data_IF_270370657515
#
_entry.id   IF_270370657515
#
_cell.length_a   1.000
_cell.length_b   1.000
_cell.length_c   1.000
_cell.angle_alpha   90.00
_cell.angle_beta   90.00
_cell.angle_gamma   90.00
#
_symmetry.space_group_name_H-M   'P 1'
#
loop_
_entity.id
_entity.type
_entity.pdbx_description
1 polymer ?
#
# COMPACT_ATOMS: atom_id res chain seq x y z
N UNK A 1 -13.27 18.45 -63.53
CA UNK A 1 -12.58 17.23 -63.54
C UNK A 1 -11.42 17.76 -64.22
N UNK A 2 -10.25 17.27 -64.52
CA UNK A 2 -9.52 16.58 -63.83
C UNK A 2 -8.66 16.88 -63.29
N UNK A 3 -8.13 15.85 -62.29
CA UNK A 3 -7.57 14.89 -61.89
C UNK A 3 -5.76 15.53 -61.96
N UNK A 4 -5.14 15.07 -61.04
CA UNK A 4 -3.42 14.26 -60.87
C UNK A 4 -3.57 13.66 -59.56
N UNK A 5 -3.59 12.50 -59.12
CA UNK A 5 -2.98 11.26 -58.04
C UNK A 5 -1.43 11.89 -57.81
N UNK A 6 -0.82 12.00 -56.63
CA UNK A 6 0.39 11.17 -56.19
C UNK A 6 0.26 11.27 -54.93
N UNK A 7 0.40 9.74 -54.50
CA UNK A 7 1.14 9.32 -53.21
C UNK A 7 2.57 9.69 -52.82
N UNK A 8 2.94 9.69 -51.27
CA UNK A 8 3.89 9.37 -50.58
C UNK A 8 3.87 9.82 -49.47
N UNK A 9 3.80 8.85 -48.15
CA UNK A 9 4.51 8.84 -47.44
C UNK A 9 4.36 10.00 -46.05
N UNK A 10 3.43 9.74 -45.03
CA UNK A 10 3.60 10.40 -44.00
C UNK A 10 4.26 9.59 -42.74
N UNK A 11 5.49 9.76 -42.78
CA UNK A 11 6.06 9.45 -41.80
C UNK A 11 5.39 10.01 -39.59
N UNK A 12 4.82 9.04 -39.62
CA UNK A 12 4.81 9.26 -38.09
C UNK A 12 5.86 8.86 -37.33
N UNK A 13 6.46 9.68 -36.83
CA UNK A 13 7.23 9.61 -35.65
C UNK A 13 6.47 8.98 -34.10
N UNK A 14 6.52 8.35 -34.22
CA UNK A 14 6.11 7.13 -32.81
C UNK A 14 6.99 7.81 -31.53
N UNK A 15 6.02 8.83 -30.92
CA UNK A 15 6.64 8.64 -29.37
C UNK A 15 6.79 7.62 -28.24
N UNK A 16 8.56 7.74 -28.27
CA UNK A 16 8.92 6.32 -27.16
C UNK A 16 8.46 6.46 -26.00
N UNK A 17 7.92 5.31 -25.73
CA UNK A 17 7.37 5.20 -24.25
C UNK A 17 9.01 5.25 -23.44
N UNK A 18 8.61 6.06 -22.14
CA UNK A 18 10.30 6.09 -20.94
C UNK A 18 10.21 5.26 -20.52
N UNK A 19 11.03 4.47 -20.28
CA UNK A 19 11.32 3.17 -19.71
C UNK A 19 11.59 3.61 -18.11
N UNK A 20 11.65 2.56 -17.38
CA UNK A 20 12.05 2.88 -15.62
C UNK A 20 13.30 2.95 -14.98
N UNK A 21 13.67 3.58 -13.99
CA UNK A 21 15.00 3.33 -13.96
C UNK A 21 15.26 2.89 -13.07
N UNK A 22 15.99 1.95 -13.25
CA UNK A 22 17.07 0.73 -12.56
C UNK A 22 18.49 1.09 -13.55
N UNK A 23 19.14 1.38 -12.62
CA UNK A 23 20.88 1.37 -12.97
C UNK A 23 21.39 1.07 -11.21
N UNK A 24 21.95 0.12 -11.21
CA UNK A 24 23.18 -0.86 -10.22
C UNK A 24 23.87 -1.24 -11.05
N UNK A 25 25.88 -1.29 -11.77
CA UNK A 25 25.94 -2.33 -12.38
C UNK A 25 26.88 -2.22 -11.35
N UNK A 26 27.13 -3.87 -11.43
CA UNK A 26 27.92 -4.97 -10.73
C UNK A 26 29.35 -5.17 -11.94
N UNK A 27 30.36 -5.21 -11.58
CA UNK A 27 31.27 -5.27 -12.47
C UNK A 27 31.59 -6.53 -13.36
N UNK A 28 31.73 -6.84 -14.30
CA UNK A 28 31.83 -8.20 -15.48
C UNK A 28 33.49 -8.77 -14.96
N UNK A 29 33.00 -10.49 -14.83
CA UNK A 29 33.94 -11.18 -15.10
C UNK A 29 33.91 -12.11 -16.43
N UNK A 30 35.42 -12.60 -16.35
CA UNK A 30 35.97 -12.54 -17.82
C UNK A 30 35.39 -13.85 -18.10
N UNK A 31 34.99 -14.56 -19.59
CA UNK A 31 34.67 -16.00 -19.59
C UNK A 31 35.62 -16.74 -19.63
N UNK A 32 35.60 -17.56 -18.88
CA UNK A 32 36.13 -19.33 -18.69
C UNK A 32 36.28 -20.00 -20.55
N UNK A 33 37.10 -20.19 -20.77
CA UNK A 33 37.79 -21.12 -22.10
C UNK A 33 37.28 -22.72 -21.89
N UNK A 34 36.89 -23.17 -22.30
CA UNK A 34 36.34 -24.58 -22.18
C UNK A 34 37.41 -25.95 -22.02
N UNK A 35 37.05 -26.79 -21.16
CA UNK A 35 37.18 -28.09 -20.95
C UNK A 35 36.71 -28.90 -19.95
N UNK A 36 36.47 -30.43 -20.66
CA UNK A 36 35.85 -31.25 -20.22
C UNK A 36 34.42 -31.53 -20.30
N UNK A 37 33.68 -32.30 -21.35
CA UNK A 37 33.11 -33.21 -20.93
C UNK A 37 32.70 -33.59 -19.52
N UNK A 38 31.60 -33.59 -18.87
CA UNK A 38 31.25 -34.85 -17.83
C UNK A 38 29.71 -35.00 -17.89
N UNK A 39 29.16 -36.22 -18.50
CA UNK A 39 28.19 -36.86 -18.55
C UNK A 39 27.27 -36.70 -17.03
N UNK A 40 26.18 -36.77 -17.33
CA UNK A 40 24.70 -36.44 -15.96
C UNK A 40 24.63 -34.70 -15.22
N UNK A 41 23.68 -34.31 -16.31
CA UNK A 41 23.58 -32.80 -15.45
C UNK A 41 22.78 -33.48 -13.88
N UNK A 42 23.73 -32.90 -12.95
CA UNK A 42 22.81 -33.33 -11.85
C UNK A 42 21.39 -31.68 -11.47
N UNK A 43 20.32 -31.98 -11.79
CA UNK A 43 19.49 -30.60 -11.63
C UNK A 43 19.64 -30.35 -10.65
N UNK A 44 20.14 -28.62 -10.56
CA UNK A 44 20.18 -27.77 -9.71
C UNK A 44 18.96 -27.65 -8.62
N UNK A 45 19.50 -27.20 -7.41
CA UNK A 45 17.93 -26.97 -6.74
C UNK A 45 16.83 -25.88 -7.41
N UNK A 46 18.10 -24.79 -7.91
CA UNK A 46 17.67 -23.46 -8.21
C UNK A 46 16.34 -23.94 -9.83
N UNK A 47 17.20 -24.94 -10.96
CA UNK A 47 16.85 -25.13 -11.90
C UNK A 47 15.24 -26.20 -11.87
N UNK A 48 14.98 -26.95 -10.75
CA UNK A 48 13.79 -27.85 -10.18
C UNK A 48 12.97 -26.47 -9.53
N UNK A 49 13.49 -25.66 -8.96
CA UNK A 49 12.40 -24.79 -8.61
C UNK A 49 11.90 -24.19 -9.71
N UNK A 50 12.44 -23.64 -10.61
CA UNK A 50 12.15 -23.00 -11.96
C UNK A 50 11.26 -23.60 -12.52
N UNK A 51 11.32 -25.08 -12.89
CA UNK A 51 10.39 -26.34 -13.30
C UNK A 51 8.74 -25.81 -12.54
N UNK A 52 9.11 -26.01 -11.22
CA UNK A 52 7.29 -25.90 -10.86
C UNK A 52 6.70 -24.75 -10.91
N UNK A 53 7.65 -23.40 -10.58
CA UNK A 53 6.83 -22.08 -10.92
C UNK A 53 6.41 -21.66 -12.38
N UNK A 54 7.56 -22.27 -13.49
CA UNK A 54 6.53 -22.24 -14.81
C UNK A 54 5.47 -22.94 -15.16
N UNK A 55 5.51 -24.45 -14.50
CA UNK A 55 4.06 -25.37 -14.32
C UNK A 55 3.19 -24.57 -14.28
N UNK A 56 2.78 -23.84 -12.61
CA UNK A 56 2.08 -23.07 -12.38
C UNK A 56 1.48 -21.96 -12.81
N UNK A 57 2.51 -21.17 -13.32
CA UNK A 57 2.36 -20.16 -14.51
C UNK A 57 1.10 -20.27 -15.66
N UNK A 58 2.02 -21.36 -16.26
CA UNK A 58 1.30 -21.88 -17.75
C UNK A 58 0.08 -22.45 -17.17
N UNK A 59 -0.06 -22.99 -16.16
CA UNK A 59 -1.54 -23.52 -15.63
C UNK A 59 -2.68 -22.52 -15.48
N UNK A 60 -1.96 -21.34 -14.55
CA UNK A 60 -3.04 -20.46 -14.22
C UNK A 60 -3.56 -19.81 -15.88
N UNK A 61 -2.84 -20.05 -16.64
CA UNK A 61 -2.91 -19.23 -18.24
C UNK A 61 -4.13 -20.26 -18.94
N UNK A 62 -3.59 -21.38 -19.13
CA UNK A 62 -4.58 -21.91 -19.65
C UNK A 62 -5.34 -23.09 -19.03
N UNK A 63 -5.80 -22.93 -17.84
CA UNK A 63 -6.35 -24.01 -17.20
C UNK A 63 -7.69 -23.11 -16.11
N UNK A 64 -8.74 -23.79 -16.02
CA UNK A 64 -9.86 -23.72 -14.99
C UNK A 64 -9.10 -23.10 -13.52
N UNK A 65 -9.36 -22.34 -12.49
CA UNK A 65 -8.24 -21.92 -11.69
C UNK A 65 -8.84 -23.34 -10.24
N UNK A 66 -9.58 -23.69 -10.42
CA UNK A 66 -10.60 -24.91 -9.75
C UNK A 66 -9.40 -25.76 -10.15
N UNK A 67 -9.55 -26.07 -11.26
CA UNK A 67 -8.17 -27.87 -11.45
C UNK A 67 -7.40 -27.25 -11.41
N UNK A 68 -6.47 -25.92 -11.17
CA UNK A 68 -4.66 -25.40 -10.50
C UNK A 68 -4.70 -25.53 -9.30
N UNK A 69 -6.16 -25.02 -8.28
CA UNK A 69 -5.88 -25.60 -6.96
C UNK A 69 -5.87 -26.89 -6.84
N UNK A 70 -6.57 -27.79 -7.68
CA UNK A 70 -6.60 -29.47 -7.16
C UNK A 70 -4.92 -29.86 -7.62
N UNK A 71 -4.59 -29.12 -8.58
CA UNK A 71 -2.83 -29.83 -8.93
C UNK A 71 -2.14 -29.11 -8.10
N UNK A 72 -2.02 -27.78 -7.31
CA UNK A 72 -1.60 -27.79 -6.45
C UNK A 72 -1.36 -28.65 -4.60
N UNK A 73 -2.80 -29.26 -4.49
CA UNK A 73 -3.10 -29.90 -3.80
C UNK A 73 -2.67 -31.64 -4.36
N UNK A 74 -2.47 -31.73 -5.29
CA UNK A 74 -1.89 -33.19 -6.03
C UNK A 74 -0.64 -33.09 -5.31
N UNK A 75 0.31 -31.96 -5.98
CA UNK A 75 1.60 -31.76 -6.03
C UNK A 75 2.02 -31.79 -4.47
N UNK A 76 1.94 -30.62 -3.53
CA UNK A 76 2.15 -30.55 -2.90
C UNK A 76 1.74 -30.83 -1.73
N UNK A 77 0.16 -31.07 -1.21
CA UNK A 77 -0.87 -31.10 -0.45
C UNK A 77 -0.77 -32.88 -0.28
N UNK A 78 -1.46 -33.50 -1.37
CA UNK A 78 -1.52 -35.21 -1.43
C UNK A 78 -0.37 -35.85 -1.98
N UNK A 79 1.03 -35.06 -2.33
CA UNK A 79 2.07 -35.74 -2.65
C UNK A 79 1.88 -36.96 -4.07
N UNK A 80 0.61 -37.07 -4.27
CA UNK A 80 0.15 -38.31 -5.51
C UNK A 80 1.25 -37.48 -6.32
N UNK A 81 2.00 -38.25 -6.77
CA UNK A 81 2.76 -38.32 -8.14
C UNK A 81 2.32 -38.08 -9.28
N UNK A 82 3.03 -36.52 -9.65
CA UNK A 82 2.18 -35.90 -10.86
C UNK A 82 2.45 -36.82 -12.26
N UNK A 83 1.58 -36.55 -13.57
CA UNK A 83 1.33 -37.44 -14.39
C UNK A 83 3.01 -37.18 -15.32
N UNK A 84 3.17 -35.43 -14.77
CA UNK A 84 4.56 -35.28 -15.20
C UNK A 84 5.81 -35.64 -14.72
N UNK A 85 6.55 -36.17 -15.15
CA UNK A 85 7.84 -37.14 -14.44
C UNK A 85 8.27 -36.19 -14.22
N UNK A 86 8.59 -34.71 -14.81
CA UNK A 86 9.87 -33.34 -14.55
C UNK A 86 9.31 -33.32 -13.08
N UNK A 87 8.49 -32.87 -13.13
CA UNK A 87 7.80 -32.19 -11.34
C UNK A 87 8.03 -33.20 -10.34
N UNK A 88 7.60 -34.37 -10.42
CA UNK A 88 8.49 -35.22 -9.35
C UNK A 88 9.21 -35.51 -9.00
N UNK A 89 10.66 -35.28 -10.22
CA UNK A 89 12.05 -35.30 -10.52
C UNK A 89 12.89 -34.24 -9.50
N UNK A 90 12.09 -32.69 -10.18
CA UNK A 90 12.14 -31.32 -9.17
C UNK A 90 12.00 -31.40 -8.12
N UNK A 91 10.54 -32.04 -7.29
CA UNK A 91 10.38 -32.75 -6.45
C UNK A 91 11.48 -33.27 -5.54
N UNK A 92 12.10 -34.26 -6.08
CA UNK A 92 12.79 -35.25 -5.46
C UNK A 92 14.20 -34.71 -5.18
N UNK A 93 14.69 -33.80 -6.31
CA UNK A 93 15.78 -33.16 -6.52
C UNK A 93 15.83 -32.01 -5.12
N UNK A 94 15.06 -31.14 -4.39
CA UNK A 94 14.69 -29.85 -3.81
C UNK A 94 14.67 -31.00 -2.28
N UNK A 95 14.21 -32.33 -2.24
CA UNK A 95 13.85 -32.96 -0.79
C UNK A 95 15.65 -33.81 -0.52
N UNK A 96 16.05 -34.16 -1.83
CA UNK A 96 17.61 -34.78 -1.57
C UNK A 96 18.86 -33.96 -0.94
N UNK A 97 18.59 -32.97 -1.61
CA UNK A 97 19.33 -31.83 -0.80
C UNK A 97 19.11 -30.97 0.57
N UNK A 98 17.69 -31.74 1.06
CA UNK A 98 17.80 -31.44 2.77
C UNK A 98 17.23 -30.30 2.85
N UNK A 99 16.85 -29.44 2.40
CA UNK A 99 16.64 -27.65 2.39
C UNK A 99 15.09 -27.18 3.04
N UNK A 100 14.78 -27.65 3.96
CA UNK A 100 13.54 -27.05 4.40
C UNK A 100 13.42 -26.05 4.12
N UNK A 101 14.56 -24.81 3.84
CA UNK A 101 14.40 -23.33 3.55
C UNK A 101 14.16 -23.11 2.19
N UNK A 102 14.46 -24.19 1.32
CA UNK A 102 14.24 -24.14 -0.34
C UNK A 102 12.91 -24.54 -0.50
N UNK A 103 12.82 -26.37 0.12
CA UNK A 103 11.20 -26.00 -0.17
C UNK A 103 10.55 -24.63 0.39
N UNK A 104 10.16 -24.29 1.79
CA UNK A 104 9.80 -23.59 2.38
C UNK A 104 9.47 -22.06 1.22
N UNK A 105 10.80 -21.82 0.40
CA UNK A 105 10.59 -20.83 -0.15
C UNK A 105 9.89 -20.82 -1.66
N UNK A 106 10.26 -22.23 -2.45
CA UNK A 106 9.52 -22.94 -3.50
C UNK A 106 7.78 -23.06 -3.09
N UNK A 107 7.39 -23.53 -1.59
CA UNK A 107 5.95 -23.71 -1.36
C UNK A 107 5.44 -22.40 -1.33
N UNK A 108 5.98 -21.36 -0.53
CA UNK A 108 5.42 -19.69 -0.52
C UNK A 108 5.23 -19.53 -1.84
N UNK A 109 6.24 -19.18 -2.63
CA UNK A 109 6.16 -18.28 -3.91
C UNK A 109 5.08 -19.08 -4.57
N UNK A 110 4.80 -20.52 -5.09
CA UNK A 110 4.12 -21.13 -5.11
C UNK A 110 2.80 -20.84 -5.18
N UNK A 111 2.24 -20.42 -3.59
CA UNK A 111 1.11 -19.93 -3.12
C UNK A 111 0.77 -18.44 -3.58
N UNK A 112 1.82 -17.52 -3.49
CA UNK A 112 1.81 -16.23 -4.13
C UNK A 112 1.76 -16.32 -5.55
N UNK A 113 2.35 -17.14 -6.48
CA UNK A 113 1.60 -16.90 -7.84
C UNK A 113 0.29 -17.47 -7.85
N UNK A 114 -0.55 -18.27 -7.21
CA UNK A 114 -2.01 -18.59 -7.31
C UNK A 114 -2.26 -17.38 -6.79
N UNK A 115 -2.47 -16.87 -5.60
CA UNK A 115 -3.26 -16.09 -4.95
C UNK A 115 -3.40 -14.45 -6.25
N UNK A 116 -1.85 -14.62 -6.46
CA UNK A 116 -2.19 -12.53 -7.55
C UNK A 116 -3.16 -12.82 -8.55
N UNK A 117 -3.06 -14.45 -9.23
CA UNK A 117 -3.83 -14.85 -10.15
C UNK A 117 -5.93 -14.58 -9.19
N UNK A 118 -5.74 -15.37 -8.25
CA UNK A 118 -7.14 -14.98 -8.06
C UNK A 118 -7.65 -14.08 -7.20
N UNK A 119 -6.67 -12.98 -6.80
CA UNK A 119 -7.27 -11.86 -6.62
C UNK A 119 -7.52 -10.72 -6.96
N UNK A 120 -6.47 -10.84 -8.38
CA UNK A 120 -6.80 -10.31 -9.39
C UNK A 120 -8.27 -10.44 -10.49
N UNK A 121 -8.78 -11.68 -10.36
CA UNK A 121 -10.31 -12.02 -10.82
C UNK A 121 -10.61 -12.20 -9.96
N UNK A 122 -10.68 -11.69 -8.56
CA UNK A 122 -11.81 -11.66 -7.50
C UNK A 122 -12.24 -12.51 -7.15
N UNK A 123 -11.63 -14.01 -7.54
CA UNK A 123 -11.51 -15.80 -7.14
C UNK A 123 -11.57 -15.58 -5.23
N UNK A 124 -12.06 -15.08 -4.37
CA UNK A 124 -11.69 -15.08 -3.19
C UNK A 124 -11.99 -16.66 -2.60
N UNK A 125 -12.85 -17.32 -3.33
CA UNK A 125 -13.42 -18.22 -2.57
C UNK A 125 -11.98 -18.99 -2.62
N UNK A 126 -11.47 -19.13 -3.88
CA UNK A 126 -10.58 -20.37 -3.89
C UNK A 126 -9.55 -19.84 -3.53
N UNK A 127 -8.92 -18.55 -3.26
CA UNK A 127 -7.54 -18.06 -2.44
C UNK A 127 -8.08 -18.51 -0.98
N UNK A 128 -9.39 -18.53 -0.10
CA UNK A 128 -9.20 -18.88 1.29
C UNK A 128 -9.09 -20.70 1.17
N UNK A 129 -9.63 -20.94 0.45
CA UNK A 129 -9.51 -22.97 -0.05
C UNK A 129 -7.87 -23.42 -0.28
N UNK A 130 -7.77 -22.40 -0.76
CA UNK A 130 -5.87 -22.73 -0.62
C UNK A 130 -5.80 -22.74 0.90
N UNK A 131 -5.63 -21.49 1.50
CA UNK A 131 -5.28 -21.40 2.63
C UNK A 131 -5.71 -22.48 3.62
N UNK A 132 -7.08 -22.84 3.42
CA UNK A 132 -7.35 -24.17 4.37
C UNK A 132 -7.03 -25.47 3.97
N UNK A 133 -6.77 -25.79 2.71
CA UNK A 133 -6.28 -27.38 2.41
C UNK A 133 -4.52 -27.30 2.94
N UNK A 134 -3.88 -26.02 2.98
CA UNK A 134 -2.46 -25.98 4.08
C UNK A 134 -2.83 -26.22 5.22
N UNK A 135 -3.68 -25.57 5.89
CA UNK A 135 -4.00 -25.94 7.37
C UNK A 135 -4.16 -27.68 7.30
N UNK A 136 -5.30 -28.29 6.85
CA UNK A 136 -5.84 -29.24 7.00
C UNK A 136 -4.89 -30.69 6.92
N UNK A 137 -4.32 -30.44 6.29
CA UNK A 137 -3.09 -31.76 6.15
C UNK A 137 -1.72 -32.04 6.71
N UNK A 138 -1.46 -30.47 7.64
CA UNK A 138 -0.21 -30.75 8.46
C UNK A 138 -0.49 -31.80 9.56
N UNK A 139 -1.88 -32.31 9.80
CA UNK A 139 -2.14 -33.38 10.58
C UNK A 139 -2.53 -34.75 10.34
N UNK A 140 -2.73 -35.35 9.34
CA UNK A 140 -2.66 -36.64 8.79
C UNK A 140 -1.91 -37.74 9.31
N UNK A 141 -2.27 -38.70 9.43
CA UNK A 141 -1.63 -40.26 10.24
C UNK A 141 -0.25 -40.41 9.03
N UNK A 142 0.69 -40.94 9.64
CA UNK A 142 2.07 -41.12 8.80
C UNK A 142 1.94 -42.24 7.79
N UNK A 143 3.09 -41.93 6.60
CA UNK A 143 2.91 -42.76 5.39
C UNK A 143 4.15 -43.17 5.69
N UNK A 144 4.13 -44.83 5.03
CA UNK A 144 5.38 -45.68 4.93
C UNK A 144 6.82 -45.04 3.84
N UNK A 145 6.68 -44.03 3.05
CA UNK A 145 7.77 -43.54 2.46
C UNK A 145 8.32 -42.44 3.19
N UNK A 146 9.29 -42.34 3.29
CA UNK A 146 10.42 -41.25 3.49
C UNK A 146 10.52 -40.10 3.42
N UNK A 147 10.67 -39.98 1.72
CA UNK A 147 10.50 -38.36 1.63
C UNK A 147 9.61 -38.07 1.77
N UNK A 148 8.33 -38.35 2.10
CA UNK A 148 7.09 -38.20 2.01
C UNK A 148 6.57 -37.49 3.54
N UNK A 149 7.77 -37.99 4.68
CA UNK A 149 7.85 -37.82 6.06
C UNK A 149 8.26 -36.54 6.07
N UNK A 150 9.65 -36.61 5.43
CA UNK A 150 10.41 -35.14 5.58
C UNK A 150 9.37 -34.04 4.95
N UNK A 151 8.95 -34.32 3.67
CA UNK A 151 8.14 -32.89 3.24
C UNK A 151 6.56 -32.77 4.60
N UNK A 152 6.37 -33.92 4.96
CA UNK A 152 5.46 -33.40 6.46
C UNK A 152 5.38 -32.52 7.21
N UNK A 153 6.90 -32.53 7.65
CA UNK A 153 7.64 -31.84 9.09
C UNK A 153 7.89 -30.39 7.96
N UNK A 154 7.98 -30.43 6.91
CA UNK A 154 8.35 -29.01 6.38
C UNK A 154 6.99 -28.51 6.39
N UNK A 155 6.04 -28.90 5.66
CA UNK A 155 4.96 -28.49 5.84
C UNK A 155 4.08 -27.80 7.12
N UNK A 156 3.89 -28.83 7.80
CA UNK A 156 3.84 -28.60 9.46
C UNK A 156 4.67 -27.45 10.29
N UNK A 157 5.99 -27.47 10.06
CA UNK A 157 7.17 -25.89 10.13
C UNK A 157 6.66 -24.70 9.36
N UNK A 158 6.19 -25.03 8.39
CA UNK A 158 5.49 -23.97 7.43
C UNK A 158 4.34 -23.20 7.97
N UNK A 159 3.24 -23.84 8.85
CA UNK A 159 2.21 -23.81 8.91
C UNK A 159 2.28 -23.03 10.29
N UNK A 160 3.29 -22.95 11.42
CA UNK A 160 3.63 -22.31 12.27
C UNK A 160 4.81 -21.41 12.19
N UNK A 161 4.97 -20.88 10.87
CA UNK A 161 5.90 -19.65 10.72
C UNK A 161 5.14 -18.73 10.58
N UNK A 162 6.10 -17.32 10.47
CA UNK A 162 5.48 -15.96 10.32
C UNK A 162 5.09 -16.22 8.56
N UNK A 163 5.81 -17.01 7.39
CA UNK A 163 5.41 -17.08 6.22
C UNK A 163 3.62 -17.17 5.67
N UNK A 164 3.14 -18.05 7.01
CA UNK A 164 2.02 -18.31 6.43
C UNK A 164 1.05 -17.77 7.00
N UNK A 165 1.44 -17.01 8.40
CA UNK A 165 0.43 -15.69 9.06
C UNK A 165 0.39 -14.97 7.85
N UNK A 166 1.31 -14.43 6.89
CA UNK A 166 1.42 -13.50 6.13
C UNK A 166 0.09 -13.97 4.74
N UNK A 167 0.56 -15.43 4.54
CA UNK A 167 -0.43 -15.69 3.43
C UNK A 167 -1.64 -15.67 3.83
N UNK A 168 -1.98 -16.15 5.42
CA UNK A 168 -3.44 -16.26 6.18
C UNK A 168 -3.67 -14.74 6.10
N UNK A 169 -2.98 -13.67 6.52
CA UNK A 169 -3.27 -12.73 6.57
C UNK A 169 -3.94 -11.45 5.41
N UNK A 170 -2.84 -12.49 4.53
CA UNK A 170 -3.32 -12.10 2.66
C UNK A 170 -4.93 -12.13 2.68
N UNK A 171 -5.65 -13.46 2.94
CA UNK A 171 -6.71 -13.62 2.87
C UNK A 171 -8.28 -13.85 3.68
N UNK A 172 -7.48 -13.57 5.11
CA UNK A 172 -8.44 -13.24 6.05
C UNK A 172 -10.05 -12.29 6.34
N UNK A 173 -9.53 -11.15 5.13
CA UNK A 173 -10.29 -10.30 5.22
C UNK A 173 -11.59 -10.58 3.62
N UNK A 174 -11.63 -11.53 3.26
CA UNK A 174 -12.63 -12.44 2.62
C UNK A 174 -13.32 -13.66 3.78
N UNK A 175 -13.15 -13.58 4.53
CA UNK A 175 -13.94 -14.42 5.35
C UNK A 175 -14.58 -13.79 6.33
N UNK A 176 -16.11 -14.30 5.93
CA UNK A 176 -17.57 -13.59 6.65
C UNK A 176 -17.92 -14.55 7.66
N UNK A 177 -17.22 -15.69 8.11
CA UNK A 177 -17.73 -16.74 9.12
C UNK A 177 -16.98 -16.49 10.37
N UNK A 178 -15.68 -16.20 10.36
CA UNK A 178 -14.66 -16.53 11.55
C UNK A 178 -14.34 -15.34 12.17
N UNK A 179 -14.77 -14.36 13.00
CA UNK A 179 -14.30 -13.54 13.71
C UNK A 179 -13.04 -14.02 14.44
N UNK A 180 -11.93 -13.71 14.04
CA UNK A 180 -10.39 -14.13 14.83
C UNK A 180 -10.41 -13.13 15.50
N UNK A 181 -10.40 -12.42 16.82
CA UNK A 181 -10.25 -11.57 17.71
C UNK A 181 -9.18 -10.31 17.23
N UNK A 182 -9.99 -9.56 16.68
CA UNK A 182 -9.43 -8.31 15.53
C UNK A 182 -8.35 -7.81 16.48
N UNK A 183 -6.88 -7.90 16.69
CA UNK A 183 -6.42 -6.74 17.04
C UNK A 183 -6.18 -5.82 16.38
N UNK A 184 -6.07 -4.63 16.73
CA UNK A 184 -6.29 -3.06 16.52
C UNK A 184 -5.76 -2.66 15.06
N UNK A 185 -4.39 -3.18 15.15
CA UNK A 185 -3.47 -3.29 13.44
C UNK A 185 -4.32 -3.97 12.67
N UNK A 186 -4.97 -4.83 12.31
CA UNK A 186 -5.88 -5.48 11.41
C UNK A 186 -6.38 -4.41 10.99
N UNK A 187 -7.44 -3.48 11.43
CA UNK A 187 -7.77 -2.47 10.74
C UNK A 187 -6.73 -1.33 9.79
N UNK A 188 -5.48 -1.23 10.18
CA UNK A 188 -4.23 -0.35 9.07
C UNK A 188 -3.65 -1.43 8.64
N UNK A 189 -4.22 -3.01 7.85
CA UNK A 189 -3.22 -3.74 7.42
C UNK A 189 -3.46 -2.71 5.54
N UNK A 190 -3.89 -2.06 5.29
CA UNK A 190 -3.55 -1.75 4.00
C UNK A 190 -2.28 -0.83 4.57
N UNK A 191 -1.60 -0.86 5.26
CA UNK A 191 -0.22 0.18 5.37
C UNK A 191 0.51 -1.30 5.71
N UNK A 192 0.44 -2.00 6.62
CA UNK A 192 1.30 -3.14 6.89
C UNK A 192 1.35 -3.92 5.41
N UNK A 193 0.75 -3.90 4.47
CA UNK A 193 1.05 -4.55 3.18
C UNK A 193 1.63 -3.79 2.23
N UNK A 194 2.06 -2.37 2.55
CA UNK A 194 2.84 -1.39 2.04
C UNK A 194 4.39 -1.73 2.74
N UNK A 195 4.36 -2.30 3.97
CA UNK A 195 5.64 -2.32 4.20
C UNK A 195 6.11 -3.71 3.38
N UNK A 196 5.29 -4.77 3.14
CA UNK A 196 5.79 -6.60 2.38
C UNK A 196 6.01 -5.79 0.92
N UNK A 197 5.03 -5.26 0.17
CA UNK A 197 5.13 -4.80 -1.46
C UNK A 197 6.56 -4.15 -1.36
N UNK A 198 6.80 -2.98 -0.63
CA UNK A 198 8.37 -2.26 -0.79
C UNK A 198 9.53 -3.16 -0.22
N UNK A 199 9.36 -4.29 0.41
CA UNK A 199 10.03 -4.82 0.76
C UNK A 199 10.97 -5.57 -0.12
N UNK A 200 12.46 -5.84 -0.41
CA UNK A 200 12.94 -6.13 -1.59
C UNK A 200 13.37 -7.41 -1.51
N UNK A 201 13.37 -8.26 -0.04
CA UNK A 201 13.72 -8.95 0.29
C UNK A 201 12.49 -9.98 -0.32
N UNK A 202 11.05 -9.68 -0.19
CA UNK A 202 10.40 -9.97 -0.60
C UNK A 202 10.05 -10.44 -2.48
N UNK A 203 9.81 -11.59 -2.61
CA UNK A 203 9.59 -12.49 -4.16
C UNK A 203 8.88 -10.99 -4.49
N UNK A 204 8.72 -11.06 -6.10
CA UNK A 204 8.31 -10.22 -7.03
C UNK A 204 6.51 -10.61 -6.93
N UNK A 205 6.19 -11.58 -6.62
CA UNK A 205 4.80 -12.29 -6.78
C UNK A 205 4.44 -11.97 -5.25
N UNK A 206 4.92 -12.37 -4.32
CA UNK A 206 4.65 -11.56 -2.58
C UNK A 206 4.39 -10.00 -3.06
N UNK A 207 5.20 -9.12 -3.35
CA UNK A 207 5.15 -7.22 -3.50
C UNK A 207 3.84 -7.63 -4.08
N UNK A 208 3.44 -8.37 -5.60
CA UNK A 208 2.24 -7.72 -6.13
C UNK A 208 1.22 -8.18 -5.57
N UNK A 209 1.11 -9.34 -4.53
CA UNK A 209 -0.15 -9.20 -4.40
C UNK A 209 -0.77 -8.56 -3.21
N UNK A 210 0.61 -8.31 -2.09
CA UNK A 210 0.49 -7.52 -0.86
C UNK A 210 0.32 -5.90 -1.84
N UNK A 211 0.67 -5.59 -2.86
CA UNK A 211 0.35 -4.25 -3.38
C UNK A 211 -1.13 -4.27 -4.08
N UNK A 212 -1.84 -5.42 -4.60
CA UNK A 212 -2.84 -5.61 -5.15
C UNK A 212 -3.99 -5.29 -4.04
N UNK A 213 -3.97 -6.10 -2.78
CA UNK A 213 -4.55 -6.10 -1.44
C UNK A 213 -4.55 -4.62 -1.12
N UNK A 214 -3.34 -4.26 -0.94
CA UNK A 214 -3.69 -2.57 0.07
C UNK A 214 -4.74 -1.72 -1.00
N UNK A 215 -3.93 -1.66 -2.22
CA UNK A 215 -5.47 -0.70 -3.09
C UNK A 215 -6.35 -1.34 -3.01
N UNK A 216 -7.11 -2.62 -3.27
CA UNK A 216 -8.31 -2.76 -3.11
C UNK A 216 -9.16 -2.34 -1.63
N UNK A 217 -8.39 -2.80 -0.30
CA UNK A 217 -8.69 -2.22 1.35
C UNK A 217 -9.12 -1.01 0.89
N UNK A 218 -7.74 -0.17 0.20
CA UNK A 218 -7.81 1.57 0.21
C UNK A 218 -8.97 2.11 -0.51
N UNK A 219 -9.48 1.14 -1.54
CA UNK A 219 -10.81 1.42 -2.13
C UNK A 219 -12.35 1.42 -1.96
N UNK A 220 -12.20 0.58 -0.91
CA UNK A 220 -13.20 0.09 -0.63
C UNK A 220 -13.18 0.78 0.71
N UNK A 221 -12.43 1.01 1.51
CA UNK A 221 -12.77 2.11 2.58
C UNK A 221 -13.06 3.78 2.00
N UNK A 222 -12.55 4.14 0.92
CA UNK A 222 -13.01 5.41 0.41
C UNK A 222 -14.73 5.11 0.37
N UNK A 223 -15.17 3.85 -0.50
CA UNK A 223 -16.47 3.99 -0.82
C UNK A 223 -17.28 3.49 0.36
N UNK A 224 -16.96 2.83 1.37
CA UNK A 224 -17.68 2.84 2.24
C UNK A 224 -17.50 3.90 3.28
N UNK A 225 -16.41 5.01 3.29
CA UNK A 225 -16.53 6.27 4.10
C UNK A 225 -17.95 7.40 3.31
N UNK A 226 -17.78 7.06 1.88
CA UNK A 226 -18.70 7.66 0.97
C UNK A 226 -19.99 7.35 1.26
N UNK A 227 -20.19 6.18 1.35
CA UNK A 227 -21.44 5.53 1.86
C UNK A 227 -22.13 6.12 3.11
N UNK A 228 -20.91 5.68 3.68
CA UNK A 228 -21.26 6.24 5.47
C UNK A 228 -21.67 7.81 5.57
N UNK A 229 -21.00 8.55 5.13
CA UNK A 229 -21.25 9.99 5.29
C UNK A 229 -22.58 10.58 4.25
N UNK A 230 -23.43 9.59 3.12
CA UNK A 230 -24.01 9.38 2.24
C UNK A 230 -25.49 9.95 3.61
N UNK A 231 -25.58 8.43 3.93
CA UNK A 231 -26.76 7.70 4.78
C UNK A 231 -26.73 7.76 6.23
N UNK A 232 -25.49 8.11 6.62
CA UNK A 232 -25.76 8.28 8.33
C UNK A 232 -26.29 9.79 8.55
N UNK A 233 -26.80 10.69 7.60
CA UNK A 233 -27.33 12.05 7.74
C UNK A 233 -28.72 11.92 7.29
N UNK A 234 -29.06 10.96 6.26
CA UNK A 234 -30.72 11.13 5.58
C UNK A 234 -31.57 10.55 6.99
N UNK A 235 -33.07 11.24 7.01
CA UNK A 235 -33.87 10.60 8.00
C UNK A 235 -34.54 9.40 7.49
N UNK A 236 -34.65 9.25 6.36
CA UNK A 236 -34.76 7.95 5.23
C UNK A 236 -34.17 6.63 5.53
N UNK A 237 -32.97 6.84 6.50
CA UNK A 237 -32.49 5.58 6.33
C UNK A 237 -31.67 4.83 8.28
N UNK A 238 -33.12 5.78 8.72
CA UNK A 238 -32.59 6.01 10.38
C UNK A 238 -32.51 4.05 10.42
N UNK A 239 -33.39 3.14 9.81
CA UNK A 239 -33.51 1.60 10.89
C UNK A 239 -32.25 0.90 10.29
N UNK A 240 -31.30 1.48 9.40
CA UNK A 240 -30.11 0.69 8.86
C UNK A 240 -29.09 0.94 9.49
N UNK A 241 -28.33 0.94 10.41
CA UNK A 241 -27.51 0.98 11.16
C UNK A 241 -26.34 0.72 9.90
N UNK A 242 -25.44 1.70 9.14
CA UNK A 242 -24.88 1.74 8.35
C UNK A 242 -23.18 1.26 9.35
N UNK A 243 -22.49 0.77 8.67
CA UNK A 243 -21.69 0.54 9.40
C UNK A 243 -20.28 1.68 9.30
N UNK A 244 -20.02 2.33 10.36
CA UNK A 244 -18.95 3.16 10.07
C UNK A 244 -17.80 2.38 10.02
N UNK A 245 -16.83 3.19 9.02
CA UNK A 245 -15.65 2.09 8.21
C UNK A 245 -14.24 3.21 8.84
N UNK A 246 -14.47 3.59 10.25
CA UNK A 246 -13.56 4.30 10.98
C UNK A 246 -13.48 3.86 12.77
N UNK A 247 -12.54 4.06 13.24
CA UNK A 247 -12.69 3.54 14.33
C UNK A 247 -13.07 4.90 15.77
N UNK A 248 -13.22 5.53 14.96
CA UNK A 248 -13.27 6.87 15.94
C UNK A 248 -15.21 7.00 16.47
N UNK A 249 -16.19 6.23 16.01
CA UNK A 249 -17.16 6.08 15.72
C UNK A 249 -17.96 7.44 15.52
N UNK A 250 -18.86 8.00 16.13
CA UNK A 250 -20.15 9.42 15.52
C UNK A 250 -18.99 10.32 15.76
N UNK A 251 -17.85 10.77 16.26
CA UNK A 251 -16.81 11.30 16.20
C UNK A 251 -16.11 11.85 14.77
N UNK A 252 -16.27 10.31 13.76
CA UNK A 252 -15.93 10.37 12.46
C UNK A 252 -16.25 11.37 11.71
N UNK A 253 -17.79 11.92 11.86
CA UNK A 253 -18.92 12.50 11.31
C UNK A 253 -18.38 14.07 11.50
N UNK A 254 -18.14 14.48 12.51
CA UNK A 254 -17.64 15.87 13.00
C UNK A 254 -16.42 16.34 12.60
N UNK A 255 -15.33 15.02 12.62
CA UNK A 255 -14.38 15.61 11.82
C UNK A 255 -14.12 15.57 10.46
N UNK A 256 -15.39 14.73 9.74
CA UNK A 256 -15.45 14.81 8.20
C UNK A 256 -15.67 16.17 7.83
N UNK A 257 -16.92 17.34 8.77
CA UNK A 257 -17.45 18.20 8.54
C UNK A 257 -16.25 19.68 8.79
N UNK A 258 -15.57 19.08 9.96
CA UNK A 258 -14.80 20.24 10.73
C UNK A 258 -13.61 20.23 9.20
N UNK A 259 -12.95 18.84 8.49
CA UNK A 259 -11.80 19.22 7.69
C UNK A 259 -13.00 20.11 6.43
N UNK A 260 -14.24 19.43 6.11
CA UNK A 260 -15.10 20.44 4.78
C UNK A 260 -14.88 21.86 5.21
N UNK A 261 -14.83 22.36 6.61
CA UNK A 261 -15.26 23.61 6.59
C UNK A 261 -13.88 24.59 6.69
N UNK A 262 -13.36 24.08 7.09
CA UNK A 262 -12.18 24.47 6.45
C UNK A 262 -11.23 24.22 5.65
N UNK A 263 -11.73 23.43 4.42
CA UNK A 263 -11.73 23.27 2.93
C UNK A 263 -12.64 24.51 2.23
N UNK A 264 -13.67 24.95 3.10
CA UNK A 264 -14.17 26.15 2.43
C UNK A 264 -13.50 27.55 2.64
N UNK A 265 -12.90 27.86 3.36
CA UNK A 265 -11.84 28.93 3.67
C UNK A 265 -10.63 28.49 2.83
N UNK A 266 -10.12 27.27 3.12
CA UNK A 266 -8.71 27.39 2.44
C UNK A 266 -8.60 26.17 1.44
N UNK A 267 -8.81 26.20 0.42
CA UNK A 267 -8.60 24.91 -0.99
C UNK A 267 -7.39 24.62 -0.87
N UNK A 268 -7.17 23.77 0.03
CA UNK A 268 -5.21 23.12 0.37
C UNK A 268 -4.56 22.83 -0.98
N UNK A 269 -5.94 22.19 -1.72
CA UNK A 269 -5.54 21.51 -3.19
C UNK A 269 -5.29 22.94 -4.06
N UNK A 270 -5.71 24.34 -4.01
CA UNK A 270 -5.51 25.43 -4.93
C UNK A 270 -4.20 25.61 -4.44
N UNK A 271 -4.02 25.84 -3.08
CA UNK A 271 -2.56 26.65 -2.35
C UNK A 271 -1.46 25.38 -2.47
N UNK A 272 -1.48 24.25 -2.67
CA UNK A 272 -0.74 23.15 -3.30
C UNK A 272 -0.29 23.48 -4.53
N UNK A 273 -1.29 23.80 -5.39
CA UNK A 273 -1.50 24.12 -6.68
C UNK A 273 -0.19 25.21 -7.22
N UNK A 274 -0.73 26.67 -6.26
CA UNK A 274 -0.14 27.92 -6.49
C UNK A 274 1.57 27.66 -5.69
N UNK A 275 1.95 26.55 -5.05
CA UNK A 275 2.69 26.62 -4.50
C UNK A 275 4.25 25.71 -5.77
N UNK A 276 3.36 24.71 -6.24
CA UNK A 276 3.90 24.08 -7.17
C UNK A 276 4.62 24.80 -8.03
N UNK A 277 3.53 25.65 -8.97
CA UNK A 277 3.31 26.43 -9.81
C UNK A 277 4.72 27.30 -9.79
N UNK A 278 5.05 28.00 -8.47
CA UNK A 278 5.65 29.13 -8.23
C UNK A 278 6.86 28.62 -7.87
N UNK A 279 7.49 27.40 -7.51
CA UNK A 279 8.44 26.96 -6.97
C UNK A 279 9.46 26.12 -7.99
N UNK A 280 8.73 26.20 -9.19
CA UNK A 280 9.65 26.36 -10.25
C UNK A 280 10.76 27.23 -10.88
N UNK A 281 11.66 26.57 -11.29
CA UNK A 281 13.25 26.87 -11.41
C UNK A 281 13.63 27.73 -10.72
N UNK A 282 13.36 27.59 -9.39
CA UNK A 282 14.15 28.51 -8.33
C UNK A 282 15.51 27.52 -7.29
N UNK A 283 16.15 28.20 -6.72
CA UNK A 283 17.42 27.63 -5.84
C UNK A 283 16.54 26.73 -5.11
N UNK A 284 17.56 25.81 -4.82
CA UNK A 284 16.76 24.75 -3.63
C UNK A 284 16.95 25.43 -2.28
N UNK A 285 17.33 26.50 -1.73
CA UNK A 285 17.70 26.92 -0.61
C UNK A 285 15.96 28.24 -0.69
N UNK A 286 15.88 28.48 -1.52
CA UNK A 286 14.50 29.51 -2.15
C UNK A 286 12.99 28.45 -1.75
N UNK A 287 13.38 27.51 -1.90
CA UNK A 287 12.16 26.36 -2.31
C UNK A 287 12.38 26.07 -0.90
N UNK A 288 13.03 25.80 -0.05
CA UNK A 288 13.41 25.34 1.84
C UNK A 288 12.24 26.22 2.68
N UNK A 289 12.29 27.86 2.21
CA UNK A 289 11.99 28.82 2.45
C UNK A 289 10.72 28.71 2.37
N UNK A 290 10.42 28.94 1.06
CA UNK A 290 8.13 28.58 0.90
C UNK A 290 8.02 27.79 1.24
N UNK A 291 8.49 26.56 1.14
CA UNK A 291 8.16 24.95 2.06
C UNK A 291 7.52 25.60 3.24
N UNK A 292 8.17 25.73 4.37
CA UNK A 292 7.96 26.46 5.39
C UNK A 292 6.72 27.80 5.62
N UNK A 293 6.80 28.28 4.69
CA UNK A 293 6.03 29.44 4.46
C UNK A 293 4.83 28.98 4.19
N UNK A 294 4.58 27.93 2.55
CA UNK A 294 3.39 27.15 2.72
C UNK A 294 3.00 26.45 3.73
N UNK A 295 3.92 25.67 4.82
CA UNK A 295 2.74 24.94 5.52
C UNK A 295 2.47 25.11 6.34
N UNK A 296 3.15 26.28 7.01
CA UNK A 296 2.37 27.20 8.53
C UNK A 296 1.70 28.28 7.47
N UNK A 297 1.13 28.72 6.73
CA UNK A 297 0.26 29.50 6.19
C UNK A 297 -1.22 29.35 6.34
N UNK A 298 -1.31 30.29 7.44
CA UNK A 298 -2.90 31.24 7.59
C UNK A 298 -3.31 29.87 8.93
N UNK A 299 -2.67 29.74 9.96
CA UNK A 299 -2.77 28.71 10.58
C UNK A 299 -3.02 28.91 12.18
N UNK A 300 -3.85 30.02 12.51
CA UNK A 300 -4.10 30.80 13.70
C UNK A 300 -3.41 30.05 14.95
N UNK A 301 -3.63 28.52 14.39
CA UNK A 301 -3.17 27.53 15.41
C UNK A 301 -1.86 27.33 15.58
N UNK A 302 -0.94 28.19 15.08
CA UNK A 302 0.37 27.97 15.60
C UNK A 302 1.05 29.33 15.74
N UNK A 303 0.06 30.47 16.08
CA UNK A 303 0.52 31.85 16.39
C UNK A 303 0.95 32.27 17.51
N UNK A 304 1.61 31.53 18.30
CA UNK A 304 2.22 32.08 19.28
C UNK A 304 3.53 31.07 19.83
N UNK A 305 4.59 31.57 19.47
CA UNK A 305 5.76 30.89 19.63
C UNK A 305 6.31 29.64 19.04
N UNK A 306 6.23 29.34 17.94
CA UNK A 306 6.01 27.92 17.46
C UNK A 306 7.29 26.88 17.25
N UNK A 307 7.91 26.75 18.53
CA UNK A 307 8.70 25.31 18.35
C UNK A 307 8.55 24.74 17.51
N UNK A 308 7.80 24.11 16.47
CA UNK A 308 7.14 22.82 15.68
C UNK A 308 8.29 23.84 14.28
N UNK A 309 7.77 25.14 13.90
CA UNK A 309 7.86 25.72 12.52
C UNK A 309 9.66 25.96 12.65
N UNK A 310 10.32 26.43 13.76
CA UNK A 310 11.67 26.22 14.25
C UNK A 310 12.25 24.97 13.91
N UNK A 311 12.03 23.68 14.46
CA UNK A 311 12.29 22.69 14.47
C UNK A 311 12.27 22.06 12.71
N UNK A 312 10.98 22.00 12.14
CA UNK A 312 11.17 22.01 10.84
C UNK A 312 12.14 22.69 9.93
N UNK A 313 12.42 24.08 9.92
CA UNK A 313 13.19 24.80 9.49
C UNK A 313 14.68 24.58 9.86
N UNK A 314 14.95 24.01 10.76
CA UNK A 314 16.57 23.87 11.59
C UNK A 314 16.56 22.28 10.61
N UNK A 315 15.57 21.43 10.46
CA UNK A 315 15.67 20.04 9.74
C UNK A 315 16.07 20.65 8.47
N UNK A 316 14.66 21.26 7.64
CA UNK A 316 15.29 21.39 6.04
C UNK A 316 16.60 22.34 5.95
N UNK A 317 16.54 23.35 7.14
CA UNK A 317 18.33 23.64 6.82
C UNK A 317 19.49 22.90 6.40
N UNK A 318 19.37 22.03 7.84
CA UNK A 318 20.82 20.78 7.37
C UNK A 318 20.28 19.41 6.76
N UNK A 319 19.20 19.34 6.18
CA UNK A 319 19.06 18.71 4.51
C UNK A 319 19.75 19.04 3.43
N UNK A 320 20.39 18.40 2.86
CA UNK A 320 21.62 18.73 2.04
C UNK A 320 22.07 20.52 1.95
N UNK A 321 22.54 20.87 2.25
CA UNK A 321 22.80 22.28 2.01
C UNK A 321 23.68 22.12 0.85
N UNK A 322 24.73 21.55 0.79
CA UNK A 322 25.37 21.78 -0.56
C UNK A 322 24.92 21.47 -1.89
N UNK A 323 23.73 21.83 -1.63
CA UNK A 323 22.57 21.32 -3.18
C UNK A 323 21.79 23.03 -2.90
N UNK A 324 22.06 23.88 -2.15
CA UNK A 324 21.21 24.84 -1.75
C UNK A 324 21.37 26.24 -3.03
N UNK A 325 22.21 26.17 -4.23
CA UNK A 325 22.31 26.86 -5.15
C UNK A 325 22.07 26.21 -6.10
N UNK A 326 21.54 24.70 -6.32
CA UNK A 326 21.39 24.22 -7.55
C UNK A 326 19.72 24.77 -7.75
N UNK A 327 19.52 24.36 -9.03
CA UNK A 327 18.19 24.93 -9.11
C UNK A 327 17.55 23.40 -8.88
N UNK A 328 15.89 23.53 -7.99
CA UNK A 328 15.42 22.89 -7.62
C UNK A 328 14.96 21.89 -8.87
N UNK A 329 14.32 20.55 -8.78
CA UNK A 329 14.59 19.31 -9.64
C UNK A 329 13.92 18.07 -8.87
N UNK A 330 12.81 17.34 -9.47
CA UNK A 330 11.99 16.98 -9.28
C UNK A 330 12.68 15.28 -7.98
N UNK A 331 13.54 15.21 -8.16
CA UNK A 331 14.58 14.79 -6.93
C UNK A 331 15.07 14.84 -5.81
N UNK A 332 15.16 15.97 -5.74
CA UNK A 332 15.56 17.09 -4.61
C UNK A 332 13.75 17.22 -3.99
N UNK A 333 13.34 17.56 -5.05
CA UNK A 333 11.42 17.88 -4.24
C UNK A 333 11.20 16.43 -3.56
N UNK A 334 10.76 15.40 -4.15
CA UNK A 334 10.49 14.29 -3.60
C UNK A 334 11.36 14.16 -1.93
N UNK A 335 12.82 14.41 -2.30
CA UNK A 335 13.62 13.54 -1.53
C UNK A 335 13.01 14.48 0.44
N UNK A 336 12.98 15.73 -0.38
CA UNK A 336 12.43 16.49 0.76
C UNK A 336 11.21 16.45 1.48
N UNK A 337 10.20 15.99 0.52
CA UNK A 337 8.87 15.78 0.97
C UNK A 337 9.00 14.66 1.98
N UNK A 338 9.59 13.37 1.20
CA UNK A 338 9.87 12.14 2.19
C UNK A 338 10.65 12.32 3.56
N UNK A 339 11.66 13.52 3.13
CA UNK A 339 12.53 13.44 4.42
C UNK A 339 11.70 14.20 5.61
N UNK A 340 10.84 15.19 5.24
CA UNK A 340 9.88 16.38 6.11
C UNK A 340 8.79 14.81 6.50
N UNK A 341 8.20 13.69 6.26
CA UNK A 341 7.34 12.79 6.16
C UNK A 341 7.76 12.05 7.13
N UNK A 342 8.95 11.39 6.95
CA UNK A 342 9.87 10.96 8.23
C UNK A 342 10.14 11.39 9.33
N UNK A 343 10.49 12.68 9.28
CA UNK A 343 10.12 13.95 10.79
C UNK A 343 9.26 14.22 11.34
N UNK A 344 8.16 13.57 10.41
CA UNK A 344 7.03 13.91 11.75
C UNK A 344 6.41 12.44 11.73
N UNK A 345 7.29 11.60 11.15
CA UNK A 345 6.47 10.20 12.06
C UNK A 345 7.34 9.27 12.43
N UNK A 346 8.00 8.81 11.75
CA UNK A 346 9.18 7.46 12.32
C UNK A 346 10.72 7.52 11.52
N UNK A 347 11.53 7.03 12.34
CA UNK A 347 12.64 6.50 12.09
C UNK A 347 13.22 5.43 11.07
N UNK A 348 14.24 5.22 10.56
CA UNK A 348 14.57 3.81 9.76
C UNK A 348 14.03 2.93 10.58
N UNK A 349 14.44 3.00 11.82
CA UNK A 349 14.48 1.74 12.99
C UNK A 349 13.22 1.51 13.57
N UNK A 350 11.86 2.69 13.04
CA UNK A 350 10.99 2.17 13.58
C UNK A 350 10.06 2.51 14.76
N UNK A 351 11.49 3.66 15.12
CA UNK A 351 11.51 4.56 16.80
C UNK A 351 10.86 5.82 16.28
N UNK A 352 9.36 6.01 16.65
CA UNK A 352 9.03 7.37 16.45
C UNK A 352 9.91 8.63 16.81
N UNK A 353 10.15 9.75 15.68
CA UNK A 353 10.67 10.63 15.90
C UNK A 353 10.54 11.32 17.24
N UNK A 354 11.54 12.12 17.73
CA UNK A 354 11.32 13.23 18.93
C UNK A 354 10.35 13.94 18.35
N UNK A 355 10.43 15.00 17.28
CA UNK A 355 8.97 16.02 16.61
C UNK A 355 7.63 15.06 16.47
N UNK A 356 7.77 14.17 15.76
CA UNK A 356 6.45 13.68 16.27
C UNK A 356 5.94 13.05 17.05
N UNK A 357 6.91 12.23 18.38
CA UNK A 357 6.01 12.68 20.12
C UNK A 357 5.79 13.80 20.53
N UNK A 358 6.73 15.05 20.51
CA UNK A 358 6.69 16.50 21.00
C UNK A 358 5.13 16.24 19.48
N UNK A 359 5.00 16.31 18.69
CA UNK A 359 3.70 16.82 18.38
C UNK A 359 2.49 16.49 18.79
N UNK A 360 2.10 14.76 19.03
CA UNK A 360 1.20 14.13 19.25
C UNK A 360 0.80 14.60 21.13
N UNK A 361 1.58 14.67 21.44
CA UNK A 361 1.47 15.56 23.22
C UNK A 361 1.43 16.67 22.95
N UNK A 362 1.24 17.65 22.05
CA UNK A 362 0.70 18.77 22.01
C UNK A 362 -0.23 19.10 21.11
N UNK A 363 0.21 19.25 20.12
CA UNK A 363 -0.87 19.36 18.87
C UNK A 363 -2.06 18.18 19.04
N UNK A 364 -3.46 18.99 18.54
CA UNK A 364 -4.38 17.91 18.20
C UNK A 364 -3.83 17.01 16.94
N UNK A 365 -4.23 16.04 17.06
CA UNK A 365 -3.89 14.73 15.47
C UNK A 365 -4.52 15.26 14.65
N UNK A 366 -5.79 16.68 13.94
CA UNK A 366 -6.09 16.76 13.19
C UNK A 366 -4.71 18.09 12.36
N UNK A 367 -4.58 18.56 13.68
CA UNK A 367 -3.21 19.55 13.26
C UNK A 367 -2.04 19.37 12.35
N UNK A 368 -1.67 17.87 12.84
CA UNK A 368 -0.66 16.76 12.64
C UNK A 368 -0.50 16.35 11.14
N UNK A 369 -2.14 15.41 11.05
CA UNK A 369 -2.72 15.38 9.61
C UNK A 369 -3.00 16.44 8.69
N UNK A 370 -3.19 17.42 8.82
CA UNK A 370 -3.21 18.73 8.01
C UNK A 370 -2.02 18.98 7.41
N UNK A 371 -0.64 19.07 8.26
CA UNK A 371 0.57 19.35 7.80
C UNK A 371 1.32 18.10 6.72
N UNK A 372 0.84 17.09 7.55
CA UNK A 372 1.37 15.67 6.49
C UNK A 372 0.40 15.69 5.22
N UNK A 373 -0.71 16.36 5.57
CA UNK A 373 -1.83 16.46 4.13
C UNK A 373 -1.57 17.38 3.33
N UNK A 374 -0.77 18.57 3.38
CA UNK A 374 0.04 19.58 2.62
C UNK A 374 0.90 19.18 1.82
N UNK A 375 2.03 18.14 3.16
CA UNK A 375 3.48 17.45 1.80
C UNK A 375 2.42 16.83 1.05
N UNK A 376 1.82 15.86 1.65
CA UNK A 376 1.55 15.14 0.21
C UNK A 376 0.76 15.59 -0.99
N UNK A 377 0.17 16.75 -1.07
CA UNK A 377 -0.44 17.19 -2.04
C UNK A 377 0.31 18.07 -2.86
N UNK A 378 1.29 18.47 -1.98
CA UNK A 378 2.35 18.91 -2.64
C UNK A 378 3.94 18.32 -3.86
N UNK A 379 3.93 17.07 -3.22
CA UNK A 379 4.52 16.01 -3.59
C UNK A 379 3.22 14.32 -3.43
N UNK A 380 2.41 13.73 -4.14
CA UNK A 380 1.52 12.67 -4.47
C UNK A 380 3.01 11.53 -4.52
N UNK A 381 3.69 11.22 -5.07
CA UNK A 381 4.82 10.15 -5.10
C UNK A 381 5.09 10.07 -3.61
N UNK A 382 4.99 10.84 -2.42
CA UNK A 382 5.47 10.69 -1.22
C UNK A 382 4.47 10.27 -0.21
N UNK A 383 3.40 10.24 -1.46
CA UNK A 383 2.06 8.94 0.03
C UNK A 383 2.43 7.05 0.11
N UNK A 384 3.06 7.04 -1.11
CA UNK A 384 3.67 5.35 -0.76
C UNK A 384 4.85 5.49 0.66
N UNK A 385 5.42 6.25 0.95
CA UNK A 385 6.19 6.44 2.07
C UNK A 385 6.18 6.66 2.87
N UNK A 386 5.07 7.50 2.88
CA UNK A 386 3.84 7.94 4.48
C UNK A 386 3.31 7.14 5.09
N UNK A 387 2.35 6.39 3.58
CA UNK A 387 2.11 4.49 4.07
C UNK A 387 3.29 3.71 4.18
N UNK A 388 4.11 3.55 4.42
CA UNK A 388 5.54 3.04 5.02
C UNK A 388 5.64 3.09 6.21
N UNK A 389 5.79 4.82 6.35
CA UNK A 389 6.02 5.24 7.74
C UNK A 389 4.92 4.69 8.99
N UNK A 390 3.72 5.10 8.25
CA UNK A 390 2.38 4.09 9.14
C UNK A 390 2.80 3.17 9.32
N UNK A 391 2.96 1.82 8.69
CA UNK A 391 3.24 0.60 8.53
C UNK A 391 4.20 0.42 9.90
N UNK A 392 5.73 1.30 9.91
CA UNK A 392 6.41 1.01 10.82
C UNK A 392 5.87 1.54 11.77
N UNK A 393 5.73 2.75 12.11
CA UNK A 393 4.63 3.12 13.34
C UNK A 393 3.86 2.02 13.87
N UNK A 394 2.99 1.72 13.65
CA UNK A 394 2.07 0.12 13.63
C UNK A 394 3.03 -1.21 14.13
N UNK A 395 4.32 -1.43 13.43
CA UNK A 395 4.31 -2.26 13.96
C UNK A 395 5.35 -2.05 15.32
N UNK A 396 5.90 -0.74 15.40
CA UNK A 396 6.26 -0.56 17.05
C UNK A 396 5.52 -0.67 17.86
N UNK A 397 4.22 -0.62 17.89
CA UNK A 397 3.62 -0.25 19.07
C UNK A 397 2.46 -1.51 19.12
N UNK A 398 2.41 -2.87 18.21
CA UNK A 398 1.63 -3.72 18.07
C UNK A 398 1.50 -4.51 18.90
N UNK A 399 2.71 -4.34 19.81
CA UNK A 399 2.45 -5.32 21.41
C UNK A 399 1.67 -4.80 22.28
N UNK A 400 1.26 -3.35 22.23
CA UNK A 400 0.59 -2.67 23.12
C UNK A 400 -0.57 -3.02 23.08
N UNK A 401 -1.72 -2.76 23.99
CA UNK A 401 -3.12 -2.42 24.24
C UNK A 401 -3.62 -1.36 23.13
N UNK A 402 -5.01 -1.62 22.84
CA UNK A 402 -5.97 -0.97 21.91
C UNK A 402 -5.93 0.40 22.74
N UNK A 403 -6.14 0.46 23.77
CA UNK A 403 -6.36 1.55 25.00
C UNK A 403 -5.25 2.27 24.88
N UNK A 404 -3.45 1.86 25.21
CA UNK A 404 -2.59 2.44 25.34
C UNK A 404 -2.28 2.76 23.82
N UNK A 405 -2.62 2.78 22.76
CA UNK A 405 -2.48 2.88 21.56
C UNK A 405 -3.64 4.39 21.08
N UNK A 406 -4.60 4.59 21.94
CA UNK A 406 -5.85 5.35 21.67
C UNK A 406 -5.16 6.81 20.73
N UNK A 407 -4.37 7.14 21.35
CA UNK A 407 -4.04 8.58 20.88
C UNK A 407 -3.04 8.14 19.06
N UNK A 408 -2.66 6.98 18.37
CA UNK A 408 -1.93 6.45 17.43
C UNK A 408 -3.01 6.32 16.79
N UNK A 409 -3.80 4.87 17.04
CA UNK A 409 -5.00 5.09 16.68
C UNK A 409 -6.07 6.31 15.89
N UNK A 410 -6.40 7.53 16.67
CA UNK A 410 -6.76 8.44 15.95
C UNK A 410 -5.79 9.26 15.27
N UNK A 411 -4.60 9.21 15.66
CA UNK A 411 -3.87 9.99 14.61
C UNK A 411 -3.89 9.37 13.02
N UNK A 412 -3.80 8.13 13.08
CA UNK A 412 -4.01 7.14 11.95
C UNK A 412 -4.98 7.24 11.32
N UNK A 413 -6.67 7.34 11.72
CA UNK A 413 -8.02 7.31 11.42
C UNK A 413 -8.39 9.17 10.94
N UNK A 414 -7.38 9.85 11.79
CA UNK A 414 -7.76 11.50 10.91
C UNK A 414 -6.67 11.50 9.47
N UNK A 415 -5.72 11.15 10.09
CA UNK A 415 -5.06 10.95 8.44
C UNK A 415 -5.56 10.44 7.22
N UNK A 416 -5.82 9.20 7.48
CA UNK A 416 -6.90 8.47 6.55
C UNK A 416 -8.10 9.11 6.07
N UNK A 417 -8.86 9.84 7.05
CA UNK A 417 -9.92 10.17 6.74
C UNK A 417 -9.54 11.36 5.58
N UNK A 418 -8.56 12.64 6.68
CA UNK A 418 -8.25 13.59 5.66
C UNK A 418 -7.72 13.42 4.47
N UNK A 419 -6.86 11.97 4.34
CA UNK A 419 -6.05 12.06 2.62
C UNK A 419 -7.15 11.19 2.08
N UNK A 420 -8.14 10.86 2.58
CA UNK A 420 -9.70 10.50 1.57
C UNK A 420 -10.41 11.41 1.16
N UNK A 421 -10.36 12.30 2.12
CA UNK A 421 -11.32 13.96 1.38
C UNK A 421 -10.99 14.14 0.27
N UNK A 422 -9.95 14.69 0.63
CA UNK A 422 -8.48 15.15 -0.16
C UNK A 422 -8.16 14.55 -1.85
N UNK A 423 -8.52 13.19 -1.80
CA UNK A 423 -8.21 12.29 -3.05
C UNK A 423 -8.74 12.68 -3.90
N UNK A 424 -8.36 12.23 -5.25
CA UNK A 424 -9.17 12.73 -6.52
C UNK A 424 -10.55 11.98 -7.08
N UNK A 425 -10.61 11.11 -6.33
CA UNK A 425 -11.65 10.10 -6.98
C UNK A 425 -13.11 10.58 -6.81
N UNK A 426 -13.45 11.58 -5.19
CA UNK A 426 -14.99 11.18 -4.64
C UNK A 426 -14.60 12.71 -4.21
N UNK A 427 -15.30 13.79 -4.28
CA UNK A 427 -15.63 15.33 -4.33
C UNK A 427 -16.66 14.89 -3.29
N UNK A 428 -16.14 15.52 -2.00
CA UNK A 428 -17.29 15.60 -0.43
C UNK A 428 -17.67 17.46 -0.13
N UNK A 429 -18.66 17.48 -0.25
CA UNK A 429 -19.10 18.83 -0.19
C UNK A 429 -19.57 18.80 1.33
N UNK A 430 -20.07 20.51 1.69
CA UNK A 430 -20.74 20.25 3.02
C UNK A 430 -21.97 21.35 2.46
N UNK A 431 -23.01 21.30 2.82
CA UNK A 431 -24.18 22.07 2.25
C UNK A 431 -25.10 22.22 3.91
N UNK A 432 -24.87 23.84 4.06
CA UNK A 432 -25.78 23.82 5.50
C UNK A 432 -26.89 23.97 4.42
N UNK A 433 -28.13 23.11 5.38
CA UNK A 433 -29.81 22.85 5.43
C UNK A 433 -30.48 23.86 6.29
N UNK A 434 -29.76 24.75 6.62
CA UNK A 434 -30.57 26.09 7.68
C UNK A 434 -31.27 27.26 7.32
N UNK A 435 -32.36 27.56 6.70
CA UNK A 435 -33.30 28.45 5.71
C UNK A 435 -32.75 29.69 6.12
N UNK A 436 -31.84 30.38 7.25
CA UNK A 436 -31.26 31.22 7.42
C UNK A 436 -30.95 31.92 6.63
N UNK A 437 -31.17 33.51 5.83
CA UNK A 437 -30.20 33.79 4.97
C UNK A 437 -29.24 34.77 5.47
N UNK A 438 -27.95 34.52 4.86
CA UNK A 438 -26.85 34.92 5.02
C UNK A 438 -26.52 36.49 6.13
N UNK A 439 -26.99 36.82 6.80
CA UNK A 439 -26.49 38.07 7.90
C UNK A 439 -25.24 37.79 8.99
N UNK A 440 -25.16 36.66 9.07
CA UNK A 440 -24.83 36.42 10.89
C UNK A 440 -23.79 35.28 10.28
N UNK A 441 -22.53 35.34 10.12
CA UNK A 441 -21.69 34.09 9.91
C UNK A 441 -20.47 34.47 10.81
N UNK A 442 -20.58 34.35 12.25
CA UNK A 442 -18.65 34.30 13.18
C UNK A 442 -18.99 32.42 13.07
N UNK A 443 -20.24 31.98 13.08
CA UNK A 443 -19.84 30.69 13.42
C UNK A 443 -20.88 29.71 12.90
N UNK A 444 -20.50 28.44 12.17
CA UNK A 444 -21.20 27.94 11.50
C UNK A 444 -21.58 26.69 12.54
N UNK A 445 -22.68 26.49 12.80
CA UNK A 445 -23.45 25.29 13.15
C UNK A 445 -23.59 23.72 12.53
N UNK A 446 -22.31 22.99 12.94
CA UNK A 446 -22.14 22.07 12.24
C UNK A 446 -23.39 20.92 12.54
N UNK A 447 -24.15 21.34 13.38
CA UNK A 447 -24.96 20.35 13.35
C UNK A 447 -26.28 20.57 12.33
N UNK A 448 -26.58 21.48 11.90
CA UNK A 448 -27.19 22.18 10.55
C UNK A 448 -26.78 21.49 8.83
N UNK A 449 -24.98 21.19 9.10
CA UNK A 449 -25.20 20.74 8.15
C UNK A 449 -24.63 19.44 7.51
N UNK A 450 -24.95 19.11 6.27
CA UNK A 450 -24.89 17.75 5.39
C UNK A 450 -23.81 17.98 4.61
N UNK A 451 -23.40 16.52 4.59
CA UNK A 451 -21.93 15.83 3.44
C UNK A 451 -22.74 15.24 2.79
N UNK A 452 -21.76 15.51 1.67
CA UNK A 452 -22.28 14.87 0.22
C UNK A 452 -21.03 14.37 -0.50
N UNK A 453 -21.20 13.30 -0.65
CA UNK A 453 -20.18 12.68 -1.72
C UNK A 453 -20.58 12.16 -3.13
N UNK A 454 -19.57 12.97 -3.76
CA UNK A 454 -20.15 12.91 -5.45
C UNK A 454 -19.01 11.51 -6.15
N UNK A 455 -18.96 11.06 -6.90
CA UNK A 455 -17.47 10.61 -7.59
C UNK A 455 -17.59 11.52 -9.34
N UNK A 456 -16.18 11.86 -8.91
CA UNK A 456 -15.61 12.99 -10.09
C UNK A 456 -15.91 12.52 -11.54
N UNK A 457 -16.61 13.26 -12.57
CA UNK A 457 -16.50 12.99 -13.96
C UNK A 457 -14.87 12.52 -14.15
N UNK A 458 -14.21 11.78 -14.82
CA UNK A 458 -13.31 11.77 -16.06
C UNK A 458 -13.05 12.87 -16.43
N UNK A 459 -12.30 14.20 -16.64
CA UNK A 459 -11.71 14.53 -17.67
C UNK A 459 -11.48 14.25 -18.58
N UNK A 460 -12.30 13.91 -20.19
CA UNK A 460 -11.85 13.08 -21.06
C UNK A 460 -10.70 15.12 -21.21
N UNK A 461 -9.60 14.49 -21.27
CA UNK A 461 -8.65 15.63 -21.47
C UNK A 461 -9.08 15.76 -23.02
N UNK A 462 -9.14 17.13 -23.71
CA UNK A 462 -9.68 16.85 -25.71
C UNK A 462 -8.31 16.98 -25.45
N UNK A 463 -8.50 16.27 -26.67
CA UNK A 463 -6.99 16.16 -27.77
C UNK A 463 -6.22 16.72 -28.13
#
# INVERSE_FOLDING_TARGET
>A
MPSQDFSSKSETKESKVLPALTNNILPQQNPPQPTAKFTNSELTVSAAQDIIYKFFIHHINDSASELVLQQFKKIFIQLITPVNPKITQAIQTIIEFDSQREFNNLFKRCCYILLNNWIIHRKYELARDLIKIISERAISQPHPDNCLKILRVWLRNFVNSKDYEDLKLSVSKYDDYHPVEIHWTSHYQPYLLVAQYLDAKNTPEERQTARIMSQQLKDKYKFDLAMYTSRSQSAAFKSEKHDNPTLLGDEALRLIKTILINRGSLNYRSLANIFINQSQKIAYSQFKKYLIKYLFYYDKKFDNNDIYQEKITNILGSFYPNNDQKILNNSLHLRTCNYLIKSLTVENTGKPTPLFVMCVNKLNPLTLALLILKIILISPYSQTYLELCFARLIQYYQDQSAADCQWLIDFLEVCQIAITIYAENVQYNLVNMSEKYQEEQLFIDLNNCRVFSQHKPIKKDKD
#
